data_IF_680938151370
#
_entry.id   IF_680938151370
#
_cell.length_a   1.000
_cell.length_b   1.000
_cell.length_c   1.000
_cell.angle_alpha   90.00
_cell.angle_beta   90.00
_cell.angle_gamma   90.00
#
_symmetry.space_group_name_H-M   'P 1'
#
loop_
_entity.id
_entity.type
_entity.pdbx_description
1 polymer ?
#
# COMPACT_ATOMS: atom_id res chain seq x y z
N UNK A 1 -20.85 0.93 -0.14
CA UNK A 1 -19.04 0.67 0.45
C UNK A 1 -19.06 2.24 1.31
N UNK A 2 -18.34 1.78 2.11
CA UNK A 2 -17.45 3.11 2.47
C UNK A 2 -16.17 3.93 2.08
N UNK A 3 -16.43 4.99 1.57
CA UNK A 3 -15.10 5.44 0.87
C UNK A 3 -13.87 5.98 2.08
N UNK A 4 -13.23 4.58 2.02
CA UNK A 4 -11.79 5.03 3.17
C UNK A 4 -11.20 6.19 3.14
N UNK A 5 -10.67 7.09 2.25
CA UNK A 5 -10.53 7.95 1.85
C UNK A 5 -10.98 9.19 2.01
N UNK A 6 -12.38 9.24 2.26
CA UNK A 6 -13.36 10.81 2.36
C UNK A 6 -13.05 11.32 3.50
N UNK A 7 -12.72 10.92 4.50
CA UNK A 7 -12.68 11.31 5.83
C UNK A 7 -11.42 12.42 5.99
N UNK A 8 -10.38 11.86 5.34
CA UNK A 8 -9.13 12.30 4.77
C UNK A 8 -9.35 13.99 3.65
N UNK A 9 -10.24 14.31 2.96
CA UNK A 9 -10.33 15.33 2.11
C UNK A 9 -9.99 15.02 0.48
N UNK A 10 -9.26 13.45 0.29
CA UNK A 10 -8.64 13.23 -0.35
C UNK A 10 -9.65 12.97 -1.68
N UNK A 11 -9.33 13.09 -3.03
CA UNK A 11 -9.99 12.91 -4.34
C UNK A 11 -9.26 12.17 -4.81
N UNK A 12 -10.55 10.79 -4.94
CA UNK A 12 -9.97 9.62 -5.21
C UNK A 12 -10.87 9.12 -6.81
N UNK A 13 -10.00 8.81 -7.92
CA UNK A 13 -10.50 8.66 -9.45
C UNK A 13 -11.12 6.69 -9.24
N UNK A 14 -11.93 6.42 -8.86
CA UNK A 14 -11.87 4.84 -8.93
C UNK A 14 -11.97 4.13 -10.09
N UNK A 15 -10.88 2.96 -10.92
CA UNK A 15 -11.46 2.53 -11.94
C UNK A 15 -12.83 1.70 -11.58
N UNK A 16 -13.90 1.41 -12.13
CA UNK A 16 -14.79 0.53 -12.23
C UNK A 16 -14.83 -0.71 -12.18
N UNK A 17 -15.08 -1.64 -11.03
CA UNK A 17 -14.75 -3.15 -10.81
C UNK A 17 -15.92 -3.75 -11.84
N UNK A 18 -15.69 -3.98 -13.13
CA UNK A 18 -15.93 -4.79 -14.16
C UNK A 18 -16.65 -6.22 -13.76
N UNK A 19 -16.03 -7.19 -12.69
CA UNK A 19 -15.21 -8.19 -12.41
C UNK A 19 -16.56 -8.55 -11.30
N UNK A 20 -17.00 -9.80 -11.41
CA UNK A 20 -17.75 -10.41 -10.01
C UNK A 20 -16.88 -10.50 -8.77
N UNK A 21 -17.56 -10.38 -7.57
CA UNK A 21 -17.05 -10.56 -6.61
C UNK A 21 -16.35 -11.92 -6.13
N UNK A 22 -16.34 -12.67 -6.64
CA UNK A 22 -16.16 -14.19 -6.53
C UNK A 22 -14.98 -14.47 -7.43
N UNK A 23 -15.07 -13.29 -8.83
CA UNK A 23 -13.29 -12.92 -9.55
C UNK A 23 -12.61 -12.61 -9.00
N UNK A 24 -13.23 -11.94 -7.90
CA UNK A 24 -12.33 -10.92 -7.04
C UNK A 24 -11.37 -11.59 -6.27
N UNK A 25 -12.24 -12.16 -5.70
CA UNK A 25 -11.58 -13.41 -4.13
C UNK A 25 -11.05 -14.56 -4.85
N UNK A 26 -11.25 -14.92 -6.54
CA UNK A 26 -10.44 -15.65 -7.13
C UNK A 26 -8.87 -15.47 -7.60
N UNK A 27 -8.61 -14.26 -7.81
CA UNK A 27 -7.31 -13.76 -8.02
C UNK A 27 -6.85 -13.01 -6.46
N UNK A 28 -7.28 -13.16 -5.80
CA UNK A 28 -7.04 -13.00 -4.54
C UNK A 28 -7.02 -14.05 -3.44
N UNK A 29 -6.30 -14.95 -4.14
CA UNK A 29 -7.10 -16.19 -3.37
C UNK A 29 -6.14 -16.77 -2.41
N UNK A 30 -4.81 -15.78 -1.97
CA UNK A 30 -3.95 -16.35 -1.02
C UNK A 30 -4.25 -15.58 0.07
N UNK A 31 -4.03 -16.28 1.13
CA UNK A 31 -4.35 -15.59 2.53
C UNK A 31 -3.31 -15.13 3.16
N UNK A 32 -3.87 -14.02 4.08
CA UNK A 32 -3.00 -12.47 4.29
C UNK A 32 -3.49 -12.26 5.44
N UNK A 33 -2.44 -11.83 6.02
CA UNK A 33 -2.80 -10.81 7.12
C UNK A 33 -3.53 -9.26 6.45
N UNK A 34 -5.02 -9.16 6.92
CA UNK A 34 -5.72 -7.78 6.59
C UNK A 34 -6.65 -7.93 5.32
N UNK A 35 -6.48 -9.42 4.95
CA UNK A 35 -7.34 -9.75 3.68
C UNK A 35 -8.30 -8.79 3.72
N UNK A 36 -9.61 -9.00 4.61
CA UNK A 36 -10.77 -8.59 4.34
C UNK A 36 -10.67 -7.10 3.78
N UNK A 37 -9.82 -6.58 4.37
CA UNK A 37 -9.73 -4.94 3.70
C UNK A 37 -9.39 -4.50 2.55
N UNK A 38 -8.69 -5.75 1.51
CA UNK A 38 -8.03 -5.13 0.65
C UNK A 38 -9.34 -5.60 -0.41
N UNK A 39 -9.69 -6.52 0.04
CA UNK A 39 -11.24 -7.59 -0.74
C UNK A 39 -11.93 -6.47 -0.75
N UNK A 40 -12.36 -5.76 0.68
CA UNK A 40 -13.43 -5.17 0.20
C UNK A 40 -13.32 -3.71 -0.77
N UNK A 41 -12.38 -3.21 -0.39
CA UNK A 41 -11.83 -2.09 -1.87
C UNK A 41 -11.91 -3.23 -2.91
N UNK A 42 -11.31 -3.43 -3.33
CA UNK A 42 -11.06 -4.73 -4.79
C UNK A 42 -12.46 -5.04 -4.73
N UNK A 43 -13.61 -5.52 -4.42
CA UNK A 43 -14.66 -5.79 -4.68
C UNK A 43 -15.45 -4.72 -5.09
N UNK A 44 -14.97 -3.59 -4.72
CA UNK A 44 -15.85 -2.19 -5.22
C UNK A 44 -14.87 -1.13 -6.19
N UNK A 45 -14.01 -1.09 -5.90
CA UNK A 45 -12.86 -0.56 -7.24
C UNK A 45 -11.83 -1.32 -7.66
N UNK A 46 -11.55 -1.29 -8.68
CA UNK A 46 -10.38 -2.05 -9.42
C UNK A 46 -9.45 -0.81 -9.76
N UNK A 47 -9.26 -0.74 -8.84
CA UNK A 47 -7.62 0.48 -8.21
C UNK A 47 -8.06 1.67 -8.42
N UNK A 48 -7.10 2.50 -9.03
CA UNK A 48 -7.75 3.98 -9.57
C UNK A 48 -6.48 5.01 -8.74
N UNK A 49 -6.55 6.25 -9.09
CA UNK A 49 -5.83 7.27 -9.06
C UNK A 49 -6.39 8.65 -8.25
N UNK A 50 -5.29 9.31 -7.79
CA UNK A 50 -5.57 10.47 -7.53
C UNK A 50 -5.23 11.21 -8.13
N UNK A 51 -6.05 12.07 -8.61
CA UNK A 51 -5.85 13.63 -9.27
C UNK A 51 -4.95 14.74 -8.94
N UNK A 52 -5.43 14.62 -7.59
CA UNK A 52 -4.70 16.20 -7.36
C UNK A 52 -3.65 15.80 -6.64
N UNK A 53 -3.10 14.36 -6.19
CA UNK A 53 -2.25 14.19 -5.44
C UNK A 53 -2.79 13.52 -4.55
N UNK A 54 -1.85 12.18 -3.53
CA UNK A 54 -2.46 11.89 -2.27
C UNK A 54 -1.06 11.80 -1.89
N UNK A 55 -0.70 11.56 -0.23
CA UNK A 55 0.48 11.60 0.46
C UNK A 55 0.22 10.86 2.19
N UNK A 56 1.14 10.27 2.24
CA UNK A 56 1.34 9.59 3.59
C UNK A 56 2.32 10.03 4.08
N UNK A 57 2.21 10.34 5.55
CA UNK A 57 3.10 10.29 6.77
C UNK A 57 3.20 9.59 7.82
N UNK A 58 4.86 9.05 7.32
CA UNK A 58 4.96 7.91 8.50
C UNK A 58 5.27 8.18 9.82
N UNK A 59 4.93 9.45 10.59
CA UNK A 59 4.94 10.22 11.84
C UNK A 59 3.34 10.05 12.27
N UNK A 60 2.74 9.70 11.34
CA UNK A 60 1.30 9.18 11.75
C UNK A 60 1.02 7.76 12.78
N UNK A 61 2.45 7.05 12.36
CA UNK A 61 2.58 5.88 13.15
C UNK A 61 3.62 5.77 13.63
N UNK A 62 4.83 5.89 13.46
CA UNK A 62 5.86 5.80 13.76
C UNK A 62 6.69 6.99 14.12
N UNK A 63 7.69 7.10 15.10
CA UNK A 63 8.71 8.08 15.27
C UNK A 63 9.63 8.10 14.44
N UNK A 64 9.54 9.33 13.50
CA UNK A 64 10.69 9.40 12.06
C UNK A 64 11.60 10.42 12.94
N UNK A 65 12.67 9.76 12.01
CA UNK A 65 14.64 10.48 12.52
C UNK A 65 14.35 11.40 11.62
N UNK A 66 15.03 12.21 12.11
CA UNK A 66 15.15 13.77 11.38
C UNK A 66 15.36 13.82 9.81
N UNK A 67 16.47 12.27 9.55
CA UNK A 67 16.94 12.46 8.51
C UNK A 67 16.26 11.38 7.51
N UNK A 68 15.39 10.80 7.98
CA UNK A 68 14.62 9.47 7.25
C UNK A 68 13.70 9.99 6.89
N UNK A 69 13.09 8.97 5.58
CA UNK A 69 11.71 9.82 4.86
C UNK A 69 10.39 9.61 5.73
N UNK A 70 9.94 10.79 5.72
CA UNK A 70 8.44 10.68 6.35
C UNK A 70 7.36 10.93 5.75
N UNK A 71 7.48 11.92 4.60
CA UNK A 71 6.60 11.74 3.35
C UNK A 71 6.70 11.18 2.37
N UNK A 72 5.33 10.55 2.02
CA UNK A 72 5.58 9.94 0.92
C UNK A 72 4.67 9.89 0.05
N UNK A 73 4.74 10.27 -1.46
CA UNK A 73 3.35 10.32 -2.30
C UNK A 73 3.06 9.11 -2.71
N UNK A 74 1.62 9.17 -3.26
CA UNK A 74 1.44 8.13 -3.64
C UNK A 74 0.50 8.54 -5.23
N UNK A 75 0.91 7.51 -6.27
CA UNK A 75 0.43 7.29 -7.88
C UNK A 75 -0.85 7.00 -7.76
N UNK A 76 -1.12 5.83 -8.00
CA UNK A 76 -2.18 5.14 -8.46
C UNK A 76 -2.02 3.64 -7.20
N UNK A 77 -3.33 3.28 -7.32
CA UNK A 77 -3.51 1.66 -6.57
C UNK A 77 -3.99 0.66 -7.69
N UNK A 78 -3.09 -0.06 -7.89
CA UNK A 78 -2.87 -0.61 -9.36
C UNK A 78 -4.61 -1.52 -9.28
N UNK A 79 -5.17 -1.91 -10.85
CA UNK A 79 -5.75 -2.72 -11.00
C UNK A 79 -5.80 -4.53 -10.49
N UNK A 80 -6.76 -4.92 -9.78
CA UNK A 80 -6.34 -6.42 -9.44
C UNK A 80 -5.68 -7.66 -10.16
N UNK A 81 -5.85 -7.26 -11.54
CA UNK A 81 -4.99 -8.20 -12.53
C UNK A 81 -3.52 -7.96 -12.00
N UNK A 82 -3.88 -6.76 -11.87
CA UNK A 82 -1.78 -5.87 -11.71
C UNK A 82 -1.51 -6.57 -10.41
N UNK A 83 -1.82 -6.87 -9.25
CA UNK A 83 -1.46 -7.49 -8.25
C UNK A 83 -0.63 -8.38 -8.41
N UNK A 84 0.92 -8.24 -7.67
CA UNK A 84 2.07 -9.61 -7.74
C UNK A 84 2.52 -9.95 -5.96
N UNK A 85 2.51 -11.17 -5.87
CA UNK A 85 3.20 -11.54 -4.68
C UNK A 85 4.74 -11.54 -5.33
N UNK A 86 6.13 -11.49 -4.71
CA UNK A 86 6.86 -11.81 -5.01
C UNK A 86 7.41 -11.98 -3.75
N UNK A 87 8.99 -12.30 -3.84
CA UNK A 87 9.20 -12.62 -2.20
C UNK A 87 10.81 -11.78 -2.25
N UNK A 88 11.12 -11.25 -1.20
CA UNK A 88 12.70 -10.61 -1.12
C UNK A 88 12.75 -10.42 0.38
N UNK A 89 14.31 -9.97 0.14
CA UNK A 89 14.83 -10.45 1.74
C UNK A 89 15.12 -8.79 2.31
N UNK A 90 13.75 -8.61 3.41
CA UNK A 90 13.93 -7.78 4.29
C UNK A 90 14.50 -7.38 5.20
N UNK A 91 15.47 -6.50 5.66
CA UNK A 91 15.75 -6.18 7.29
C UNK A 91 14.71 -5.40 8.32
N UNK A 92 14.64 -5.88 8.96
CA UNK A 92 13.07 -5.38 9.81
C UNK A 92 14.32 -4.29 10.96
N UNK A 93 15.65 -4.55 11.35
CA UNK A 93 16.49 -3.13 11.64
C UNK A 93 17.91 -3.49 10.85
N UNK A 94 18.42 -2.03 11.85
CA UNK A 94 19.67 -2.47 11.35
C UNK A 94 20.88 -3.07 12.07
N UNK A 95 20.45 -4.05 12.98
CA UNK A 95 21.18 -4.99 13.68
C UNK A 95 20.38 -6.75 13.36
N UNK A 96 19.23 -6.38 12.65
CA UNK A 96 18.82 -7.74 12.66
C UNK A 96 19.03 -8.25 11.24
N UNK A 97 19.03 -10.14 11.28
CA UNK A 97 19.22 -10.56 10.09
C UNK A 97 18.14 -10.11 9.09
N UNK A 98 18.50 -10.24 7.98
CA UNK A 98 17.73 -10.06 6.68
C UNK A 98 16.30 -11.70 6.90
N UNK A 99 15.51 -11.36 6.65
CA UNK A 99 14.44 -11.99 6.52
C UNK A 99 13.69 -12.13 5.37
N UNK A 100 13.03 -13.16 4.24
CA UNK A 100 12.60 -13.62 3.24
C UNK A 100 11.08 -13.47 3.76
N UNK A 101 10.66 -12.62 3.05
CA UNK A 101 9.32 -11.86 3.09
C UNK A 101 8.70 -12.10 1.76
N UNK A 102 6.78 -12.57 1.81
CA UNK A 102 6.83 -12.06 0.74
C UNK A 102 5.76 -11.19 0.63
N UNK A 103 5.35 -10.21 -0.36
CA UNK A 103 5.04 -8.81 -0.61
C UNK A 103 3.63 -8.89 -1.96
N UNK A 104 2.76 -8.54 -1.56
CA UNK A 104 1.58 -8.10 -2.26
C UNK A 104 2.01 -6.74 -2.48
N UNK A 105 2.40 -6.50 -4.38
CA UNK A 105 2.23 -4.86 -4.78
C UNK A 105 1.17 -4.62 -4.86
N UNK A 106 0.63 -3.50 -4.66
CA UNK A 106 -0.79 -2.93 -4.80
C UNK A 106 -0.89 -1.07 -4.73
N UNK A 107 0.41 -0.54 -5.19
CA UNK A 107 -0.12 0.82 -5.21
C UNK A 107 1.45 1.33 -5.74
N UNK A 108 1.50 2.51 -6.46
CA UNK A 108 2.82 3.28 -6.80
C UNK A 108 2.79 4.49 -6.06
N UNK A 109 4.71 5.21 -6.42
CA UNK A 109 4.37 6.72 -6.22
C UNK A 109 4.65 6.85 -7.50
N UNK A 110 4.78 8.63 -7.79
CA UNK A 110 4.92 9.17 -9.14
C UNK A 110 6.22 8.60 -9.68
N UNK A 111 7.15 8.49 -8.89
CA UNK A 111 8.65 7.67 -9.54
C UNK A 111 8.52 6.73 -9.84
N UNK A 112 7.22 5.66 -10.00
CA UNK A 112 7.61 4.14 -9.81
C UNK A 112 7.81 3.19 -8.94
N UNK A 113 8.15 3.85 -7.48
CA UNK A 113 8.57 2.70 -6.66
C UNK A 113 7.23 2.16 -5.95
N UNK A 114 7.01 1.05 -5.38
CA UNK A 114 6.17 0.66 -5.18
C UNK A 114 5.78 0.58 -3.33
N UNK A 115 4.29 0.32 -3.44
CA UNK A 115 3.83 -0.42 -1.89
C UNK A 115 3.49 -1.60 -2.18
N UNK A 116 3.68 -2.01 -0.62
CA UNK A 116 3.45 -4.17 -0.86
C UNK A 116 2.63 -3.98 0.83
N UNK A 117 2.39 -5.44 0.87
CA UNK A 117 2.02 -5.36 1.71
C UNK A 117 2.62 -6.82 2.30
N UNK A 118 3.00 -6.93 3.43
CA UNK A 118 3.49 -8.23 3.67
C UNK A 118 2.37 -9.11 4.00
N UNK A 119 2.39 -10.46 3.44
CA UNK A 119 1.31 -11.35 3.62
C UNK A 119 1.22 -11.88 5.23
N UNK A 120 2.58 -12.41 5.87
CA UNK A 120 2.27 -12.67 6.88
C UNK A 120 1.68 -11.36 7.98
N UNK A 121 2.54 -10.13 8.25
CA UNK A 121 2.24 -9.30 9.29
C UNK A 121 1.06 -8.38 8.39
N UNK A 122 0.81 -8.29 7.43
CA UNK A 122 -0.48 -7.60 7.16
C UNK A 122 0.56 -5.52 7.35
N UNK A 123 1.40 -5.52 7.08
CA UNK A 123 2.68 -4.70 7.04
C UNK A 123 2.60 -3.50 5.90
N UNK A 124 2.27 -2.50 5.78
CA UNK A 124 2.71 -1.72 4.55
C UNK A 124 4.06 -1.40 4.39
N UNK A 125 5.09 -2.02 3.10
CA UNK A 125 6.53 -1.70 3.25
C UNK A 125 6.06 -0.19 1.90
N UNK A 126 6.88 0.25 1.97
CA UNK A 126 7.73 1.20 0.44
C UNK A 126 9.10 0.46 -0.06
N UNK A 127 8.92 0.31 -1.64
CA UNK A 127 10.68 -0.05 -1.61
C UNK A 127 11.04 0.51 -3.27
N UNK A 128 11.76 1.22 -2.70
CA UNK A 128 12.32 2.40 -3.76
C UNK A 128 13.42 1.40 -4.36
N UNK A 129 13.13 1.60 -5.98
CA UNK A 129 13.35 0.61 -6.89
C UNK A 129 15.24 1.01 -7.01
N UNK A 130 15.91 1.99 -7.10
CA UNK A 130 16.94 2.64 -7.51
C UNK A 130 17.91 2.46 -6.33
N UNK A 131 17.55 1.81 -4.88
CA UNK A 131 18.57 1.92 -3.80
C UNK A 131 17.94 0.65 -3.60
N UNK A 132 19.04 -0.73 -3.94
CA UNK A 132 19.29 -2.24 -3.59
C UNK A 132 18.66 -2.68 -1.84
N UNK A 133 18.49 -1.80 -1.14
CA UNK A 133 18.10 -2.42 0.13
C UNK A 133 17.47 -1.69 1.13
N UNK A 134 16.62 -0.39 -0.16
CA UNK A 134 15.61 0.44 0.90
C UNK A 134 14.04 0.07 0.53
N UNK A 135 13.75 -0.85 1.56
CA UNK A 135 12.28 -1.21 2.41
C UNK A 135 12.27 -0.53 3.53
N UNK A 136 10.93 0.08 3.47
CA UNK A 136 10.84 1.03 4.48
C UNK A 136 9.33 0.59 4.91
N UNK A 137 9.46 0.05 6.15
CA UNK A 137 7.91 0.18 6.95
C UNK A 137 6.63 1.62 6.77
N UNK A 138 5.92 1.50 6.38
CA UNK A 138 5.15 3.12 5.87
C UNK A 138 3.36 2.86 6.64
N UNK A 139 2.91 1.73 6.99
CA UNK A 139 2.05 1.49 8.06
C UNK A 139 1.90 0.22 8.47
N UNK A 140 1.36 0.05 9.56
CA UNK A 140 0.57 -1.30 9.98
C UNK A 140 -0.37 -2.26 9.31
N UNK A 141 -0.88 -1.46 8.82
CA UNK A 141 -1.97 -2.63 7.88
C UNK A 141 -2.63 -1.15 6.58
N UNK A 142 -2.66 -2.25 5.34
CA UNK A 142 -3.40 -1.92 4.42
C UNK A 142 -4.74 -0.89 4.86
N UNK A 143 -5.51 -0.66 5.82
CA UNK A 143 -6.52 -0.50 6.33
C UNK A 143 -6.23 1.30 6.68
N UNK A 144 -5.16 0.94 7.72
CA UNK A 144 -4.75 1.99 8.49
C UNK A 144 -3.66 3.34 7.33
N UNK A 145 -2.92 2.36 6.29
CA UNK A 145 -2.70 2.99 5.19
C UNK A 145 -3.40 3.94 4.73
N UNK A 146 -4.86 3.48 4.14
CA UNK A 146 -5.68 4.13 3.35
C UNK A 146 -6.31 5.07 4.53
N UNK A 147 -6.63 5.20 4.92
CA UNK A 147 -7.15 5.90 6.61
C UNK A 147 -6.72 7.59 6.32
N UNK A 148 -5.21 7.36 6.24
CA UNK A 148 -4.04 7.88 6.67
C UNK A 148 -3.71 8.48 5.33
N UNK A 149 -4.14 8.44 4.61
CA UNK A 149 -3.71 9.10 3.01
C UNK A 149 -4.58 10.82 3.54
N UNK A 150 -3.68 11.45 2.88
CA UNK A 150 -3.53 13.06 2.98
C UNK A 150 -3.56 14.00 1.40
N UNK A 151 -4.74 14.78 1.38
CA UNK A 151 -4.83 15.26 0.22
C UNK A 151 -3.51 16.69 0.03
N UNK A 152 -3.45 17.04 1.07
CA UNK A 152 -2.27 17.91 1.33
C UNK A 152 -1.09 17.62 1.51
N UNK A 153 0.61 17.90 1.40
CA UNK A 153 1.53 18.56 1.82
C UNK A 153 1.57 19.70 3.34
N UNK A 154 2.24 18.95 3.87
CA UNK A 154 2.20 19.34 5.02
C UNK A 154 3.44 20.69 4.70
#
# INVERSE_FOLDING_TARGET
MVNIFKENGVRFLPNEQKKASKEVENLLSIEFEGKNAVLLFYKSFDGGVFPDGAFLYRDSFFNVKKNDYNMLDIGCFFRVSELEIFSRLISLTKSSREKEAYLLSFANDSSGNIYCIEVGSGKVFYIHHEEEECVTEVAPSFLLFCENIKSEMR
#
